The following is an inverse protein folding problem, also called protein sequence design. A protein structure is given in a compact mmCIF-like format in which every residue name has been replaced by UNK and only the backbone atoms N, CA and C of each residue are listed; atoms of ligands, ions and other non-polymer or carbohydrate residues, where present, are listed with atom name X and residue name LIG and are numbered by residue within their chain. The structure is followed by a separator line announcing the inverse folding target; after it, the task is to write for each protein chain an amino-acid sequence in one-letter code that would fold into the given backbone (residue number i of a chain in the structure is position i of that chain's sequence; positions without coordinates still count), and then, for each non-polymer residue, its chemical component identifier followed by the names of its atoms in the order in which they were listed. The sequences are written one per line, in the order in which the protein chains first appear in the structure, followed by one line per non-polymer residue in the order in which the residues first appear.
data_IF_692887384780
#
_entry.id   IF_692887384780
#
_cell.length_a   1.000
_cell.length_b   1.000
_cell.length_c   1.000
_cell.angle_alpha   90.00
_cell.angle_beta   90.00
_cell.angle_gamma   90.00
#
_symmetry.space_group_name_H-M   'P 1'
#
loop_
_entity.id
_entity.type
_entity.pdbx_description
1 polymer ?
#
# COMPACT_ATOMS: atom_id res chain seq x y z
N UNK A 1 10.41 13.56 -32.15
CA UNK A 1 9.35 13.30 -32.20
C UNK A 1 9.19 13.91 -30.35
N UNK A 2 8.20 14.99 -30.55
CA UNK A 2 7.65 15.04 -29.45
C UNK A 2 6.59 14.11 -28.40
N UNK A 3 7.29 13.50 -27.00
CA UNK A 3 6.27 12.72 -26.26
C UNK A 3 5.21 13.60 -25.65
N UNK A 4 4.52 14.05 -26.44
CA UNK A 4 3.53 14.57 -25.66
C UNK A 4 1.88 13.83 -25.56
N UNK A 5 2.03 12.59 -24.68
CA UNK A 5 0.63 12.06 -24.65
C UNK A 5 -0.22 13.12 -24.32
N UNK A 6 -1.33 12.98 -24.96
CA UNK A 6 -2.85 13.86 -24.58
C UNK A 6 -3.83 12.96 -24.16
N UNK A 7 -4.57 12.64 -23.16
CA UNK A 7 -5.16 12.42 -22.18
C UNK A 7 -6.91 12.81 -22.34
N UNK A 8 -7.55 12.40 -22.60
CA UNK A 8 -9.14 13.23 -23.02
C UNK A 8 -10.32 12.18 -21.19
N UNK A 9 -10.14 12.68 -20.25
CA UNK A 9 -11.06 12.46 -19.59
C UNK A 9 -12.79 12.58 -19.50
N UNK A 10 -13.38 11.33 -19.16
CA UNK A 10 -14.85 11.73 -19.96
C UNK A 10 -15.63 10.73 -18.28
N UNK A 11 -16.50 11.43 -17.87
CA UNK A 11 -17.55 11.52 -16.46
C UNK A 11 -18.74 11.01 -16.17
N UNK A 12 -19.42 10.49 -15.92
CA UNK A 12 -20.79 10.32 -15.50
C UNK A 12 -21.12 11.85 -14.85
N UNK A 13 -23.09 11.60 -14.52
CA UNK A 13 -23.81 12.87 -14.17
C UNK A 13 -22.96 13.12 -12.82
N UNK A 14 -22.15 11.98 -12.19
CA UNK A 14 -22.51 11.88 -10.81
C UNK A 14 -20.45 12.70 -10.58
N UNK A 15 -20.12 12.99 -11.74
CA UNK A 15 -18.68 13.45 -12.09
C UNK A 15 -17.33 12.65 -11.72
N UNK A 16 -18.17 11.46 -11.66
CA UNK A 16 -17.03 10.05 -11.80
C UNK A 16 -16.52 9.97 -12.84
N UNK A 17 -15.10 9.56 -12.87
CA UNK A 17 -14.27 9.06 -13.87
C UNK A 17 -14.94 7.87 -14.72
N UNK A 18 -15.66 7.89 -16.01
CA UNK A 18 -16.01 6.68 -16.70
C UNK A 18 -15.19 5.55 -17.90
N UNK A 19 -14.73 6.66 -18.20
CA UNK A 19 -12.93 6.24 -19.22
C UNK A 19 -12.37 7.02 -19.63
N UNK A 20 -10.78 6.97 -20.22
CA UNK A 20 -10.24 7.95 -20.77
C UNK A 20 -9.75 7.44 -21.81
N UNK A 21 -9.42 8.40 -22.99
CA UNK A 21 -9.01 8.39 -24.85
C UNK A 21 -7.85 8.63 -24.68
N UNK A 22 -7.10 8.02 -25.37
CA UNK A 22 -5.88 8.63 -25.91
C UNK A 22 -6.42 9.97 -26.78
N UNK A 23 -6.19 11.00 -26.75
CA UNK A 23 -6.66 12.42 -27.49
C UNK A 23 -6.23 12.58 -28.89
N UNK A 24 -5.22 12.17 -29.32
CA UNK A 24 -5.28 11.95 -30.66
C UNK A 24 -6.09 10.91 -31.28
N UNK A 25 -6.26 9.84 -30.76
CA UNK A 25 -6.75 8.60 -31.89
C UNK A 25 -8.21 8.73 -31.10
N UNK A 26 -8.68 8.94 -30.54
CA UNK A 26 -9.90 8.88 -29.55
C UNK A 26 -10.00 7.35 -28.95
N UNK A 27 -9.44 6.11 -29.34
CA UNK A 27 -9.72 5.45 -28.63
C UNK A 27 -9.34 5.41 -26.83
N UNK A 28 -10.10 4.49 -26.42
CA UNK A 28 -10.42 4.49 -24.93
C UNK A 28 -9.50 3.46 -24.70
N UNK A 29 -8.36 3.76 -23.32
CA UNK A 29 -7.40 3.07 -22.82
C UNK A 29 -7.90 2.54 -21.56
N UNK A 30 -8.69 3.37 -20.86
CA UNK A 30 -9.17 2.40 -19.26
C UNK A 30 -10.69 2.70 -19.71
N UNK A 31 -11.44 1.85 -18.92
CA UNK A 31 -12.51 2.01 -18.42
C UNK A 31 -12.57 1.97 -16.97
N UNK A 32 -13.99 2.15 -16.61
CA UNK A 32 -14.21 2.54 -14.83
C UNK A 32 -15.68 2.45 -14.92
N UNK A 33 -16.44 1.56 -13.71
CA UNK A 33 -17.49 1.09 -13.44
C UNK A 33 -18.10 1.17 -11.78
N UNK A 34 -19.03 1.93 -11.56
CA UNK A 34 -19.30 1.98 -10.27
C UNK A 34 -20.84 1.53 -10.27
N UNK A 35 -20.81 1.17 -8.59
CA UNK A 35 -22.16 0.60 -8.28
C UNK A 35 -23.03 1.62 -7.69
N UNK A 36 -24.04 1.60 -7.57
CA UNK A 36 -25.02 2.25 -7.10
C UNK A 36 -24.99 3.74 -5.84
N UNK A 37 -23.60 2.75 -5.12
CA UNK A 37 -23.48 3.52 -3.85
C UNK A 37 -22.20 4.65 -4.55
N UNK A 38 -21.66 4.78 -5.51
CA UNK A 38 -20.66 5.04 -6.13
C UNK A 38 -19.36 4.83 -6.22
N UNK A 39 -19.11 3.20 -5.96
CA UNK A 39 -18.10 2.89 -5.46
C UNK A 39 -17.63 1.80 -6.38
N UNK A 40 -16.24 2.06 -7.17
CA UNK A 40 -15.66 1.58 -8.17
C UNK A 40 -15.69 0.05 -7.98
N UNK A 41 -16.47 -0.61 -8.90
CA UNK A 41 -16.92 -2.18 -9.31
C UNK A 41 -15.45 -3.29 -10.31
N UNK A 42 -15.42 -1.98 -11.27
CA UNK A 42 -14.77 -2.92 -12.28
C UNK A 42 -13.52 -1.64 -12.64
N UNK A 43 -12.68 -1.93 -13.15
CA UNK A 43 -11.41 -1.08 -13.49
C UNK A 43 -10.91 -1.66 -14.68
N UNK A 44 -10.36 -1.60 -15.98
CA UNK A 44 -9.89 -2.38 -17.03
C UNK A 44 -8.69 -1.11 -17.88
N UNK A 45 -7.76 -1.70 -18.40
CA UNK A 45 -6.88 -0.97 -18.99
C UNK A 45 -7.00 -1.31 -20.46
N UNK A 46 -6.98 -0.86 -21.42
CA UNK A 46 -7.41 -1.07 -22.82
C UNK A 46 -6.54 -1.59 -23.48
N UNK A 47 -6.02 -2.22 -24.50
CA UNK A 47 -4.98 -2.70 -25.46
C UNK A 47 -5.49 -1.78 -26.84
N UNK A 48 -4.58 -1.40 -27.71
CA UNK A 48 -5.30 -0.45 -29.03
C UNK A 48 -6.04 -1.23 -29.88
N UNK A 49 -6.45 -2.62 -29.86
CA UNK A 49 -7.31 -2.97 -30.49
C UNK A 49 -8.91 -3.11 -29.47
N UNK A 50 -9.01 -2.49 -28.27
CA UNK A 50 -10.13 -2.14 -27.47
C UNK A 50 -10.23 -3.06 -26.48
N UNK A 51 -9.29 -4.54 -26.48
CA UNK A 51 -9.62 -5.55 -25.34
C UNK A 51 -9.21 -5.28 -24.31
N UNK A 52 -9.40 -5.48 -23.38
CA UNK A 52 -8.51 -5.56 -21.55
C UNK A 52 -7.70 -6.00 -21.80
N UNK A 53 -6.35 -5.61 -21.26
CA UNK A 53 -5.14 -6.62 -21.23
C UNK A 53 -4.59 -6.55 -19.93
N UNK A 54 -5.61 -6.23 -18.73
CA UNK A 54 -6.13 -5.86 -17.16
C UNK A 54 -7.03 -5.28 -16.74
N UNK A 55 -7.36 -6.19 -16.05
CA UNK A 55 -8.95 -5.75 -15.29
C UNK A 55 -9.06 -6.22 -13.71
N UNK A 56 -9.34 -5.14 -12.92
CA UNK A 56 -9.44 -5.38 -11.64
C UNK A 56 -10.92 -5.10 -11.32
N UNK A 57 -11.76 -6.34 -10.57
CA UNK A 57 -13.08 -5.87 -9.80
C UNK A 57 -13.06 -6.25 -8.23
N UNK A 58 -13.89 -5.35 -8.04
CA UNK A 58 -14.02 -4.95 -6.74
C UNK A 58 -14.95 -5.17 -6.12
N UNK A 59 -15.25 -5.96 -4.44
CA UNK A 59 -16.68 -6.00 -3.66
C UNK A 59 -16.25 -5.38 -2.56
N UNK A 60 -17.48 -5.17 -2.03
CA UNK A 60 -17.75 -4.41 -0.51
C UNK A 60 -18.20 -4.76 0.63
N UNK A 61 -18.26 -4.41 1.75
CA UNK A 61 -19.43 -4.85 2.28
C UNK A 61 -20.17 -3.82 3.22
N UNK A 62 -20.92 -3.93 4.11
CA UNK A 62 -22.34 -3.24 4.26
C UNK A 62 -21.41 -1.87 4.63
N UNK A 63 -20.60 -1.37 5.37
CA UNK A 63 -20.22 -0.39 5.68
C UNK A 63 -18.99 0.28 4.76
N UNK A 64 -18.93 -0.30 2.80
CA UNK A 64 -18.61 0.17 2.53
C UNK A 64 -16.43 0.08 1.78
N UNK A 65 -15.86 -0.90 3.33
CA UNK A 65 -14.87 -1.53 3.18
C UNK A 65 -14.64 -2.42 1.93
N UNK A 66 -13.60 -2.17 0.96
CA UNK A 66 -13.52 -3.50 -0.24
C UNK A 66 -13.27 -4.80 0.60
N UNK A 67 -13.41 -5.90 0.54
CA UNK A 67 -13.39 -7.35 0.98
C UNK A 67 -12.89 -7.87 0.00
N UNK A 68 -12.94 -7.74 -1.02
CA UNK A 68 -12.26 -8.88 -1.90
C UNK A 68 -12.09 -7.29 -3.41
N UNK A 69 -10.69 -8.03 -4.19
CA UNK A 69 -10.09 -7.42 -5.45
C UNK A 69 -9.67 -9.20 -6.26
N UNK A 70 -10.37 -8.75 -7.68
CA UNK A 70 -10.01 -9.73 -8.76
C UNK A 70 -9.15 -9.22 -9.52
N UNK A 71 -8.07 -10.01 -9.90
CA UNK A 71 -6.99 -8.51 -10.87
C UNK A 71 -6.89 -9.97 -11.95
N UNK A 72 -6.90 -9.59 -13.22
CA UNK A 72 -7.09 -10.71 -14.15
C UNK A 72 -5.93 -9.70 -15.40
N UNK A 73 -4.82 -10.67 -15.92
CA UNK A 73 -4.45 -9.43 -16.87
C UNK A 73 -3.52 -10.71 -17.39
N UNK A 74 -2.73 -9.84 -18.60
CA UNK A 74 -1.86 -10.59 -19.48
C UNK A 74 -0.69 -10.78 -18.79
N UNK A 75 -0.25 -12.28 -18.35
CA UNK A 75 0.76 -12.65 -17.34
C UNK A 75 -0.19 -13.44 -15.71
N UNK A 76 -0.75 -12.58 -15.20
CA UNK A 76 -2.14 -13.08 -14.32
C UNK A 76 -2.83 -13.42 -14.63
N UNK A 77 -3.23 -15.02 -13.90
CA UNK A 77 -5.05 -15.15 -14.57
C UNK A 77 -5.70 -15.08 -13.22
N UNK A 78 -6.55 -13.74 -12.84
CA UNK A 78 -7.18 -14.07 -11.93
C UNK A 78 -6.78 -14.46 -10.37
N UNK A 79 -5.77 -13.72 -9.73
CA UNK A 79 -5.28 -13.24 -8.36
C UNK A 79 -6.05 -12.58 -7.70
N UNK A 80 -6.82 -13.05 -6.71
CA UNK A 80 -7.39 -12.50 -5.86
C UNK A 80 -6.77 -12.09 -4.29
N UNK A 81 -7.35 -10.56 -3.48
CA UNK A 81 -6.88 -9.89 -2.74
C UNK A 81 -7.94 -10.21 -1.59
N UNK A 82 -8.21 -10.91 -0.63
CA UNK A 82 -9.45 -10.72 0.50
C UNK A 82 -8.67 -9.89 1.49
N UNK A 83 -9.39 -8.71 2.18
CA UNK A 83 -9.19 -7.81 2.97
C UNK A 83 -10.04 -8.23 4.31
N UNK A 84 -9.99 -7.96 5.30
CA UNK A 84 -10.69 -8.81 6.71
C UNK A 84 -10.30 -7.05 7.55
N UNK A 85 -10.97 -6.48 8.25
CA UNK A 85 -11.25 -5.49 8.94
C UNK A 85 -11.91 -5.73 10.78
N UNK A 86 -11.26 -5.18 11.48
CA UNK A 86 -11.76 -4.92 12.66
C UNK A 86 -12.74 -4.11 12.64
N UNK A 87 -13.35 -3.76 13.77
CA UNK A 87 -14.82 -3.53 14.52
C UNK A 87 -14.98 -1.94 14.31
N UNK A 88 -13.33 -1.61 13.80
CA UNK A 88 -13.40 0.11 14.06
C UNK A 88 -12.62 0.16 12.25
N UNK A 89 -12.91 -0.44 11.95
CA UNK A 89 -13.21 -0.57 10.04
C UNK A 89 -11.37 -0.76 9.88
N UNK A 90 -10.39 -1.22 10.80
CA UNK A 90 -9.22 -0.63 10.28
C UNK A 90 -8.75 -2.37 9.51
N UNK A 91 -8.12 -2.58 8.55
CA UNK A 91 -7.48 -3.83 7.98
C UNK A 91 -6.38 -4.51 8.86
N UNK A 92 -6.87 -5.81 9.42
CA UNK A 92 -6.09 -6.60 10.18
C UNK A 92 -6.08 -7.90 9.53
N UNK A 93 -6.27 -8.17 8.53
CA UNK A 93 -5.78 -9.44 7.27
C UNK A 93 -6.18 -8.82 6.10
N UNK A 94 -5.06 -9.40 5.09
CA UNK A 94 -4.81 -9.11 3.83
C UNK A 94 -4.30 -10.71 3.34
N UNK A 95 -5.37 -11.64 2.45
CA UNK A 95 -4.61 -12.75 1.44
C UNK A 95 -4.34 -12.27 0.32
N UNK A 96 -3.46 -12.90 -0.23
CA UNK A 96 -3.22 -13.23 -1.52
C UNK A 96 -3.44 -14.39 -2.13
N UNK A 97 -4.41 -14.95 -2.84
CA UNK A 97 -4.58 -16.52 -3.36
C UNK A 97 -4.45 -16.08 -5.08
N UNK A 98 -3.80 -17.33 -5.46
CA UNK A 98 -3.40 -17.23 -6.99
C UNK A 98 -3.81 -18.76 -7.59
N UNK A 99 -4.83 -18.82 -8.26
CA UNK A 99 -5.85 -20.02 -8.77
C UNK A 99 -6.45 -20.22 -7.58
N UNK A 100 -7.15 -19.07 -6.67
CA UNK A 100 -7.67 -19.39 -5.65
C UNK A 100 -6.64 -20.34 -4.63
N UNK A 101 -5.95 -20.39 -4.40
CA UNK A 101 -4.49 -21.67 -3.70
C UNK A 101 -3.60 -19.69 -2.56
N UNK A 102 -4.32 -19.44 -1.80
CA UNK A 102 -3.67 -18.83 -0.52
C UNK A 102 -1.79 -19.69 -1.01
N UNK A 103 -1.59 -18.34 -1.55
CA UNK A 103 0.23 -18.09 -1.24
C UNK A 103 0.83 -17.36 -0.32
N UNK A 104 0.07 -16.04 -0.07
CA UNK A 104 0.48 -14.72 1.17
C UNK A 104 -0.55 -13.78 2.20
N UNK A 105 -0.18 -13.94 3.62
CA UNK A 105 -1.11 -14.17 4.35
C UNK A 105 -0.82 -12.17 4.87
N UNK A 106 -0.73 -11.24 4.90
CA UNK A 106 -0.63 -10.02 6.04
C UNK A 106 -1.31 -9.94 7.39
N UNK A 107 -0.60 -9.87 8.38
CA UNK A 107 -1.65 -9.74 9.83
C UNK A 107 -1.41 -8.11 10.16
N UNK A 108 -1.67 -7.32 10.47
CA UNK A 108 -1.58 -5.97 11.24
C UNK A 108 -1.96 -6.15 12.55
N UNK A 109 -1.80 -5.71 13.39
CA UNK A 109 -1.93 -5.53 14.70
C UNK A 109 -2.11 -4.09 14.88
N UNK A 110 -2.88 -3.43 15.36
CA UNK A 110 -2.82 -1.92 15.88
C UNK A 110 -2.88 -1.80 17.26
N UNK A 111 -2.01 -0.50 17.98
CA UNK A 111 -2.23 -0.43 19.38
C UNK A 111 -3.86 0.48 19.45
N UNK A 112 -4.24 0.03 20.99
CA UNK A 112 -5.27 1.06 21.05
C UNK A 112 -5.54 2.47 20.75
N UNK A 113 -4.69 3.00 20.52
CA UNK A 113 -4.24 4.79 19.80
C UNK A 113 -4.22 5.02 18.63
N UNK A 114 -4.34 3.31 17.95
CA UNK A 114 -4.34 3.56 16.35
C UNK A 114 -3.51 3.05 15.59
N UNK A 115 -2.56 3.36 15.85
CA UNK A 115 -0.76 2.98 15.16
C UNK A 115 -0.35 1.17 14.71
N UNK A 116 -0.64 0.96 14.10
CA UNK A 116 0.27 0.11 14.07
C UNK A 116 1.38 -0.37 14.49
N UNK A 117 1.22 -1.58 15.33
CA UNK A 117 2.06 -2.34 16.60
C UNK A 117 2.97 -3.16 15.76
N UNK A 118 2.18 -4.03 14.92
CA UNK A 118 3.14 -4.96 14.46
C UNK A 118 2.51 -5.77 12.62
N UNK A 119 3.37 -5.93 12.31
CA UNK A 119 2.48 -6.55 10.38
C UNK A 119 3.83 -7.51 10.53
N UNK A 120 2.67 -8.58 10.07
CA UNK A 120 3.26 -9.96 10.23
C UNK A 120 3.22 -10.71 8.73
N UNK A 121 4.03 -11.15 7.99
CA UNK A 121 4.16 -11.86 6.74
C UNK A 121 3.87 -13.13 7.12
N UNK A 122 3.71 -13.64 6.05
CA UNK A 122 3.45 -15.49 5.81
C UNK A 122 3.38 -15.75 4.41
N UNK A 123 4.61 -16.55 4.11
CA UNK A 123 5.04 -16.80 2.45
C UNK A 123 5.07 -18.73 2.78
N UNK A 124 4.03 -19.05 2.45
CA UNK A 124 4.69 -20.54 2.60
C UNK A 124 4.42 -20.99 4.22
N UNK A 125 6.09 -21.34 4.25
CA UNK A 125 6.41 -21.63 5.64
C UNK A 125 7.06 -21.00 6.29
N UNK A 126 7.56 -19.42 5.88
CA UNK A 126 8.18 -18.83 6.00
C UNK A 126 7.78 -17.60 6.85
N UNK A 127 7.72 -17.23 7.93
CA UNK A 127 7.15 -16.10 8.33
C UNK A 127 8.13 -14.98 8.91
N UNK A 128 7.82 -13.87 8.22
CA UNK A 128 8.85 -12.43 8.70
C UNK A 128 7.85 -11.57 9.16
N UNK A 129 8.11 -10.22 9.99
CA UNK A 129 7.47 -9.13 10.12
C UNK A 129 8.47 -7.81 10.43
N UNK A 130 7.56 -7.05 11.18
CA UNK A 130 8.17 -5.52 11.54
C UNK A 130 6.96 -5.59 12.78
N UNK A 131 8.34 -4.97 13.55
CA UNK A 131 7.24 -4.40 14.84
C UNK A 131 7.91 -3.11 15.26
N UNK A 132 6.49 -2.21 15.64
CA UNK A 132 6.77 -0.68 15.56
C UNK A 132 6.53 -0.08 16.58
N UNK A 133 7.47 0.82 17.63
CA UNK A 133 7.18 1.56 18.63
C UNK A 133 7.22 2.69 18.63
N UNK A 134 6.51 3.84 19.09
CA UNK A 134 6.06 5.46 18.95
C UNK A 134 6.44 6.03 20.38
N UNK A 135 7.03 7.31 20.20
CA UNK A 135 7.13 8.56 21.48
C UNK A 135 5.28 8.77 21.62
N UNK A 136 5.08 9.52 22.63
CA UNK A 136 3.96 10.01 23.41
C UNK A 136 3.82 11.02 22.41
N UNK A 137 4.24 11.96 20.97
CA UNK A 137 3.67 12.07 20.51
C UNK A 137 3.13 11.76 19.23
N UNK A 138 2.80 10.67 19.29
CA UNK A 138 2.54 9.64 18.33
C UNK A 138 3.53 9.43 16.99
N UNK A 139 4.90 9.92 17.36
CA UNK A 139 6.15 9.91 16.37
C UNK A 139 6.39 8.76 16.39
N UNK A 140 7.55 7.68 15.02
CA UNK A 140 8.05 6.43 14.94
C UNK A 140 9.33 6.18 16.05
N UNK A 141 9.36 5.98 16.63
CA UNK A 141 10.60 5.41 17.60
C UNK A 141 11.45 4.34 16.99
N UNK A 142 11.07 3.62 16.13
CA UNK A 142 12.06 2.39 16.28
C UNK A 142 10.84 1.32 15.08
N UNK A 143 11.65 0.81 14.30
CA UNK A 143 11.25 -0.40 13.12
C UNK A 143 11.92 -1.41 13.60
N UNK A 144 11.38 -2.99 14.24
CA UNK A 144 12.22 -4.10 14.45
C UNK A 144 11.97 -4.95 13.55
N UNK A 145 12.67 -5.57 12.20
CA UNK A 145 12.44 -6.22 11.45
C UNK A 145 12.74 -7.87 11.92
N UNK A 146 11.80 -8.77 11.83
CA UNK A 146 11.82 -10.17 12.17
C UNK A 146 11.49 -10.63 11.10
N UNK A 147 12.33 -12.29 11.46
CA UNK A 147 11.87 -13.62 11.27
C UNK A 147 11.67 -14.17 11.58
N UNK A 148 10.53 -15.55 11.58
CA UNK A 148 10.55 -16.44 12.51
C UNK A 148 11.10 -17.74 12.51
N UNK A 149 11.55 -18.32 13.64
CA UNK A 149 12.14 -19.42 13.42
C UNK A 149 11.77 -20.46 14.56
N UNK A 150 11.27 -21.36 14.67
CA UNK A 150 10.96 -21.96 15.94
C UNK A 150 9.90 -22.06 16.59
N UNK A 151 9.04 -20.49 15.99
CA UNK A 151 8.20 -19.93 17.06
C UNK A 151 8.65 -18.77 17.22
N UNK A 152 9.88 -18.77 17.43
CA UNK A 152 10.57 -16.81 17.86
C UNK A 152 10.42 -16.00 17.10
N UNK A 153 10.54 -14.91 17.37
CA UNK A 153 10.89 -13.93 16.31
C UNK A 153 12.41 -13.43 16.65
N UNK A 154 13.10 -13.90 15.50
CA UNK A 154 14.32 -13.39 15.53
C UNK A 154 14.55 -12.23 15.00
N UNK A 155 15.39 -11.01 15.47
CA UNK A 155 15.64 -9.85 15.21
C UNK A 155 16.46 -9.92 13.63
N UNK A 156 16.29 -9.54 12.56
CA UNK A 156 16.96 -9.47 10.97
C UNK A 156 17.39 -8.08 10.48
N UNK A 157 16.23 -7.02 10.73
CA UNK A 157 16.88 -5.69 10.59
C UNK A 157 16.48 -4.86 12.06
N UNK A 158 17.07 -3.75 12.38
CA UNK A 158 16.36 -2.51 13.27
C UNK A 158 16.76 -0.96 12.85
N UNK A 159 15.52 -0.46 13.04
CA UNK A 159 15.63 1.36 12.67
C UNK A 159 15.45 1.89 13.63
N UNK A 160 15.92 3.12 13.94
CA UNK A 160 15.69 3.73 15.17
C UNK A 160 15.61 5.37 14.78
N UNK A 161 14.59 6.53 14.91
CA UNK A 161 14.29 7.83 14.98
C UNK A 161 14.29 8.65 15.97
N UNK A 162 15.11 9.60 15.73
CA UNK A 162 14.97 10.22 17.21
C UNK A 162 14.55 12.02 16.43
N UNK A 163 13.98 12.61 17.29
CA UNK A 163 13.49 13.81 16.44
C UNK A 163 14.04 15.33 17.45
N UNK A 164 13.70 16.64 17.14
CA UNK A 164 14.09 17.66 17.42
C UNK A 164 13.15 18.18 18.17
N UNK A 165 13.62 18.92 19.40
CA UNK A 165 12.19 19.13 19.72
C UNK A 165 11.14 20.06 19.51
N UNK A 166 11.13 20.73 18.17
CA UNK A 166 10.23 20.91 17.40
C UNK A 166 10.03 19.87 16.13
N UNK A 167 9.66 18.69 16.71
CA UNK A 167 9.38 17.22 15.73
C UNK A 167 10.00 17.52 14.40
N UNK A 168 10.79 17.57 13.85
CA UNK A 168 11.63 17.08 12.94
C UNK A 168 12.80 16.18 12.97
N UNK A 169 12.73 15.12 12.55
CA UNK A 169 13.61 14.23 12.37
C UNK A 169 14.84 14.53 12.70
N UNK A 170 15.95 14.31 13.50
CA UNK A 170 17.29 14.38 13.98
C UNK A 170 18.20 13.39 13.57
N UNK A 171 17.40 12.57 14.14
CA UNK A 171 18.22 11.06 13.33
C UNK A 171 17.74 10.42 13.10
N UNK A 172 18.16 9.16 11.87
CA UNK A 172 17.46 8.04 11.40
C UNK A 172 19.09 6.74 11.68
N UNK A 173 18.99 6.01 12.05
CA UNK A 173 20.01 4.66 12.45
C UNK A 173 19.56 3.60 12.05
N UNK A 174 20.19 3.10 11.00
CA UNK A 174 19.46 1.69 10.91
C UNK A 174 20.91 0.44 10.93
N UNK A 175 20.39 -0.81 11.23
CA UNK A 175 21.22 -1.94 11.39
C UNK A 175 20.71 -3.29 10.92
N UNK A 176 20.86 -3.47 9.76
CA UNK A 176 21.25 -4.58 8.94
C UNK A 176 22.10 -6.09 9.49
N UNK A 177 21.14 -7.24 9.81
CA UNK A 177 21.78 -7.98 10.65
C UNK A 177 22.21 -9.48 9.60
N UNK A 178 21.08 -9.38 8.03
CA UNK A 178 21.82 -9.93 7.32
C UNK A 178 22.76 -10.11 6.46
N UNK A 179 23.26 -8.53 6.99
CA UNK A 179 24.85 -8.11 5.76
C UNK A 179 25.98 -7.84 6.67
N UNK A 180 26.31 -8.56 8.03
CA UNK A 180 27.65 -8.67 9.06
C UNK A 180 27.44 -7.42 10.12
N UNK A 181 26.20 -7.12 10.25
CA UNK A 181 25.73 -6.03 11.11
C UNK A 181 26.37 -4.21 10.45
N UNK A 182 25.96 -3.80 9.58
CA UNK A 182 26.51 -2.59 9.01
C UNK A 182 24.93 -1.92 9.76
N UNK A 183 25.67 -0.79 10.91
CA UNK A 183 24.97 -0.02 11.31
C UNK A 183 25.27 1.42 10.87
N UNK A 184 24.42 2.00 10.13
CA UNK A 184 24.78 3.32 9.73
C UNK A 184 23.49 3.88 10.50
N UNK A 185 24.59 5.31 10.31
CA UNK A 185 23.52 7.04 11.25
C UNK A 185 23.32 7.72 10.25
N UNK A 186 22.20 8.26 9.85
CA UNK A 186 22.17 9.74 9.40
C UNK A 186 21.63 10.79 10.16
N UNK A 187 22.27 11.73 10.34
CA UNK A 187 21.73 13.16 11.40
C UNK A 187 21.22 14.11 10.03
N UNK A 188 20.21 15.08 10.85
CA UNK A 188 19.26 15.48 9.86
C UNK A 188 19.68 17.19 10.26
N UNK A 189 19.97 18.28 9.61
CA UNK A 189 20.00 19.85 9.90
C UNK A 189 18.91 20.44 8.88
N UNK A 190 18.60 21.18 9.49
CA UNK A 190 17.68 21.90 9.15
C UNK A 190 18.02 23.60 9.46
N UNK A 191 18.01 23.99 7.91
CA UNK A 191 17.79 25.79 8.05
C UNK A 191 16.74 26.37 7.56
N UNK A 192 15.97 27.32 8.29
CA UNK A 192 14.80 27.88 8.69
C UNK A 192 15.16 28.43 7.51
N UNK A 193 14.39 28.56 6.52
CA UNK A 193 14.28 29.56 5.31
C UNK A 193 13.43 30.47 5.27
N UNK A 194 14.00 31.95 5.80
CA UNK A 194 13.30 33.15 6.08
C UNK A 194 13.38 33.58 4.60
N UNK A 195 12.47 33.71 4.04
CA UNK A 195 11.91 33.87 2.66
C UNK A 195 10.77 35.08 3.48
N UNK A 196 11.60 36.53 3.43
CA UNK A 196 10.93 37.91 3.73
C UNK A 196 9.16 37.85 2.49
N UNK A 197 8.68 38.55 3.95
CA UNK A 197 7.14 38.85 3.58
C UNK A 197 7.60 40.32 2.77
N UNK A 198 7.23 40.16 1.45
CA UNK A 198 6.88 41.60 0.66
C UNK A 198 5.73 41.67 0.76
#
# INVERSE_FOLDING_TARGET
MQDTTFWQYHYNERRQLTFVTDGYTGKQVQLLEYNAAGQLVHKALLAPDGQPFSEERFTYDAKGHEVEATIAGSGIAGRIKRTTYDQQGRPVKEQLLDQGKLFFTQLTQYQPTGEVRQVTYVEGRQTTGVEYTYDNNRRLLSRRHFKRTRGQNETTGLEEFTYTPTGLLATFAEDIFSFGHTKRTFTYQYKKNLYLSV
#
